data_IF_608358863525
#
_entry.id   IF_608358863525
#
_cell.length_a   1.000
_cell.length_b   1.000
_cell.length_c   1.000
_cell.angle_alpha   90.00
_cell.angle_beta   90.00
_cell.angle_gamma   90.00
#
_symmetry.space_group_name_H-M   'P 1'
#
loop_
_entity.id
_entity.type
_entity.pdbx_description
1 polymer ?
#
# COMPACT_ATOMS: atom_id res chain seq x y z
N UNK A 1 6.16 16.77 2.79
CA UNK A 1 5.07 16.12 2.81
C UNK A 1 5.18 16.32 0.81
N UNK A 2 4.75 14.97 0.66
CA UNK A 2 5.29 14.54 -1.47
C UNK A 2 3.75 14.40 -1.86
N UNK A 3 3.34 14.64 -2.73
CA UNK A 3 2.56 14.61 -3.64
C UNK A 3 2.95 13.07 -4.62
N UNK A 4 2.45 12.55 -4.34
CA UNK A 4 2.72 10.94 -5.17
C UNK A 4 1.77 10.79 -6.45
N UNK A 5 1.77 11.00 -7.35
CA UNK A 5 0.77 10.43 -8.31
C UNK A 5 1.23 9.30 -9.44
N UNK A 6 0.45 8.54 -9.40
CA UNK A 6 0.21 7.35 -10.00
C UNK A 6 -1.13 7.42 -11.51
N UNK A 7 -0.34 7.40 -12.11
CA UNK A 7 -0.96 7.03 -14.10
C UNK A 7 -0.86 6.11 -14.50
N UNK A 8 -2.14 5.52 -15.02
CA UNK A 8 -1.92 4.32 -15.93
C UNK A 8 -2.62 4.66 -16.90
N UNK A 9 -1.69 4.31 -18.06
CA UNK A 9 -2.04 4.36 -19.50
C UNK A 9 -3.16 2.89 -19.85
N UNK A 10 -3.99 3.52 -20.52
CA UNK A 10 -4.96 2.34 -21.31
C UNK A 10 -5.24 2.63 -22.87
N UNK A 11 -5.63 1.50 -23.25
CA UNK A 11 -6.32 1.72 -24.54
C UNK A 11 -7.71 2.42 -24.34
N UNK A 12 -8.57 2.40 -25.27
CA UNK A 12 -9.87 2.84 -25.30
C UNK A 12 -10.80 1.83 -24.42
N UNK A 13 -11.01 2.65 -23.31
CA UNK A 13 -11.83 1.95 -22.42
C UNK A 13 -13.48 2.52 -22.25
N UNK A 14 -14.33 1.05 -22.67
CA UNK A 14 -15.81 1.85 -22.36
C UNK A 14 -16.17 2.83 -21.13
N UNK A 15 -16.96 3.25 -21.22
CA UNK A 15 -16.92 4.99 -20.19
C UNK A 15 -17.89 3.96 -18.59
N UNK A 16 -18.72 2.92 -19.20
CA UNK A 16 -19.38 2.54 -18.41
C UNK A 16 -18.45 1.69 -17.60
N UNK A 17 -16.97 1.65 -17.47
CA UNK A 17 -16.32 0.76 -16.33
C UNK A 17 -14.98 1.90 -15.86
N UNK A 18 -15.31 2.68 -16.82
CA UNK A 18 -14.45 3.95 -16.53
C UNK A 18 -14.48 4.18 -14.96
N UNK A 19 -15.74 4.55 -14.24
CA UNK A 19 -16.20 5.22 -12.85
C UNK A 19 -15.79 3.39 -11.84
N UNK A 20 -16.17 2.79 -12.08
CA UNK A 20 -15.97 1.54 -11.20
C UNK A 20 -14.21 1.48 -11.28
N UNK A 21 -13.64 1.39 -12.79
CA UNK A 21 -12.21 0.90 -12.07
C UNK A 21 -11.49 2.12 -11.42
N UNK A 22 -11.68 3.14 -11.89
CA UNK A 22 -10.96 4.24 -10.60
C UNK A 22 -11.51 4.13 -9.49
N UNK A 23 -12.27 3.89 -8.91
CA UNK A 23 -12.73 3.33 -7.59
C UNK A 23 -12.02 2.67 -7.06
N UNK A 24 -11.98 1.16 -8.04
CA UNK A 24 -11.43 0.21 -7.36
C UNK A 24 -9.80 0.62 -7.21
N UNK A 25 -8.88 0.96 -8.23
CA UNK A 25 -8.19 1.69 -8.26
C UNK A 25 -7.63 2.84 -7.32
N UNK A 26 -8.45 3.61 -6.34
CA UNK A 26 -8.66 4.15 -5.33
C UNK A 26 -8.47 3.40 -4.00
N UNK A 27 -9.53 2.57 -3.90
CA UNK A 27 -9.51 1.67 -3.21
C UNK A 27 -8.42 0.59 -2.97
N UNK A 28 -7.54 0.31 -3.93
CA UNK A 28 -6.52 -0.79 -3.82
C UNK A 28 -5.44 0.32 -3.03
N UNK A 29 -4.95 1.59 -3.61
CA UNK A 29 -3.97 2.60 -3.02
C UNK A 29 -4.26 2.96 -1.78
N UNK A 30 -5.63 3.23 -1.00
CA UNK A 30 -6.00 3.29 0.26
C UNK A 30 -5.43 1.72 0.81
N UNK A 31 -5.56 0.84 0.21
CA UNK A 31 -5.29 -0.59 1.17
C UNK A 31 -4.22 -1.15 1.31
N UNK A 32 -3.20 -0.28 0.35
CA UNK A 32 -1.96 -0.54 0.31
C UNK A 32 -1.42 0.60 1.21
N UNK A 33 -1.51 1.50 1.13
CA UNK A 33 -1.60 2.36 2.53
C UNK A 33 -1.46 2.12 3.71
N UNK A 34 -2.79 1.60 3.91
CA UNK A 34 -2.82 1.09 5.53
C UNK A 34 -1.99 -0.09 5.65
N UNK A 35 -2.06 -1.22 4.66
CA UNK A 35 -1.09 -1.84 4.66
C UNK A 35 0.57 -1.93 5.39
N UNK A 36 0.86 -0.96 4.63
CA UNK A 36 2.64 -0.61 5.16
C UNK A 36 2.42 1.12 6.15
N UNK A 37 1.18 0.90 6.64
CA UNK A 37 0.86 1.71 7.81
C UNK A 37 1.64 3.24 7.24
N UNK A 38 1.44 3.98 5.45
CA UNK A 38 1.62 4.81 5.37
C UNK A 38 0.85 5.97 5.58
N UNK A 39 0.46 7.33 6.24
CA UNK A 39 -0.38 8.04 6.29
C UNK A 39 -0.60 8.95 5.11
N UNK A 40 -1.38 9.15 5.01
CA UNK A 40 -1.81 10.42 3.57
C UNK A 40 -2.97 11.59 4.02
N UNK A 41 -3.11 12.68 3.63
CA UNK A 41 -4.00 13.90 3.84
C UNK A 41 -4.76 13.50 3.25
N UNK A 42 -4.67 13.06 2.06
CA UNK A 42 -5.76 13.16 0.97
C UNK A 42 -5.79 12.08 -0.03
N UNK A 43 -6.36 11.44 -0.71
CA UNK A 43 -6.75 10.83 -1.82
C UNK A 43 -7.57 11.36 -3.37
N UNK A 44 -6.67 12.02 -4.13
CA UNK A 44 -7.94 12.62 -5.26
C UNK A 44 -7.75 11.43 -6.76
N UNK A 45 -8.63 11.56 -7.02
CA UNK A 45 -8.87 10.49 -8.73
C UNK A 45 -9.36 11.24 -9.68
N UNK A 46 -8.64 10.67 -10.96
CA UNK A 46 -9.14 11.42 -12.83
C UNK A 46 -8.77 10.44 -12.99
N UNK A 47 -9.98 10.43 -14.30
CA UNK A 47 -10.31 9.32 -15.41
C UNK A 47 -10.47 9.96 -16.56
N UNK A 48 -9.79 9.24 -17.70
CA UNK A 48 -9.88 9.34 -19.17
C UNK A 48 -10.55 8.05 -19.97
N UNK A 49 -11.39 8.33 -21.01
CA UNK A 49 -11.55 6.70 -21.61
C UNK A 49 -9.91 5.96 -21.66
N UNK A 50 -8.79 6.63 -21.78
CA UNK A 50 -7.54 6.47 -21.88
C UNK A 50 -6.39 6.69 -21.04
N UNK A 51 -6.72 7.08 -19.86
CA UNK A 51 -5.94 7.18 -18.60
C UNK A 51 -6.82 7.10 -17.02
N UNK A 52 -6.43 6.27 -15.91
CA UNK A 52 -6.83 6.04 -14.97
C UNK A 52 -5.45 6.73 -13.83
N UNK A 53 -6.13 7.69 -13.10
CA UNK A 53 -4.94 7.95 -11.98
C UNK A 53 -5.84 8.24 -10.67
N UNK A 54 -4.75 7.99 -9.87
CA UNK A 54 -4.77 8.48 -8.21
C UNK A 54 -3.71 9.76 -7.97
N UNK A 55 -4.34 10.27 -6.83
CA UNK A 55 -2.99 11.21 -6.27
C UNK A 55 -3.21 11.31 -5.13
N UNK A 56 -2.04 11.05 -4.31
CA UNK A 56 -2.03 10.76 -2.92
C UNK A 56 -1.65 12.09 -2.13
N UNK A 57 -2.13 13.40 -1.27
CA UNK A 57 -1.26 13.96 -1.12
C UNK A 57 -1.16 13.89 0.41
N UNK A 58 -0.23 14.56 0.80
CA UNK A 58 0.70 14.67 2.20
C UNK A 58 1.95 13.09 2.42
N UNK A 59 1.91 12.41 1.53
CA UNK A 59 2.79 11.05 1.60
C UNK A 59 4.02 11.51 2.38
N UNK A 60 4.27 11.03 3.67
CA UNK A 60 5.80 10.86 4.30
C UNK A 60 6.77 10.68 3.20
N UNK A 61 8.08 11.31 3.57
CA UNK A 61 9.08 10.49 2.79
C UNK A 61 9.58 9.65 2.75
N UNK A 62 9.31 8.95 4.37
CA UNK A 62 10.38 7.83 4.44
C UNK A 62 8.80 7.26 5.81
N UNK A 63 8.31 5.40 5.20
CA UNK A 63 8.02 4.71 6.17
C UNK A 63 8.59 5.03 7.62
N UNK A 64 7.46 5.27 8.74
CA UNK A 64 8.14 5.01 10.28
C UNK A 64 8.53 3.67 10.44
N UNK A 65 9.66 3.63 11.29
CA UNK A 65 10.65 2.75 11.87
C UNK A 65 9.13 1.71 12.12
N UNK A 66 10.17 0.46 11.99
CA UNK A 66 8.76 -0.63 11.85
C UNK A 66 9.39 -1.63 12.98
N UNK A 67 9.44 -1.80 14.32
CA UNK A 67 9.64 -2.75 15.46
C UNK A 67 9.07 -3.78 15.32
N UNK A 68 9.92 -4.93 14.75
CA UNK A 68 8.69 -6.29 14.45
C UNK A 68 9.41 -7.26 15.99
N UNK A 69 8.87 -7.29 17.00
CA UNK A 69 9.11 -7.95 17.99
C UNK A 69 8.82 -9.62 17.19
N UNK A 70 10.18 -10.31 16.91
CA UNK A 70 9.91 -11.79 16.83
C UNK A 70 10.50 -12.35 17.35
N UNK A 71 9.48 -13.30 18.26
CA UNK A 71 9.80 -14.35 19.61
C UNK A 71 10.33 -15.41 18.53
N UNK A 72 11.44 -15.80 18.51
CA UNK A 72 12.17 -16.58 18.18
C UNK A 72 11.13 -17.99 18.79
N UNK A 73 11.92 -19.15 18.61
CA UNK A 73 11.32 -20.97 18.60
C UNK A 73 11.40 -20.80 20.27
N UNK A 74 10.21 -21.15 20.89
CA UNK A 74 10.29 -21.50 22.40
C UNK A 74 11.33 -22.27 22.52
N UNK A 75 11.91 -21.82 23.83
CA UNK A 75 13.30 -22.13 24.40
C UNK A 75 13.23 -23.29 24.51
N UNK A 76 12.18 -24.08 24.53
CA UNK A 76 12.27 -25.92 24.88
C UNK A 76 12.48 -26.26 23.86
N UNK A 77 12.69 -25.81 22.56
CA UNK A 77 12.85 -26.82 21.22
C UNK A 77 14.47 -26.49 21.14
N UNK A 78 15.09 -25.21 21.73
CA UNK A 78 16.84 -24.45 21.73
C UNK A 78 17.36 -25.72 22.56
N UNK A 79 17.17 -26.51 23.28
CA UNK A 79 18.11 -27.11 23.80
C UNK A 79 17.96 -28.69 23.59
N UNK A 80 19.51 -29.28 23.69
CA UNK A 80 19.50 -30.04 23.84
C UNK A 80 19.43 -31.05 25.01
N UNK A 81 19.18 -32.21 25.32
CA UNK A 81 18.66 -32.98 26.53
C UNK A 81 20.27 -33.21 27.41
N UNK A 82 21.25 -32.26 27.25
CA UNK A 82 22.22 -31.91 28.02
C UNK A 82 22.14 -30.29 28.08
N UNK A 83 20.95 -29.37 27.86
CA UNK A 83 21.01 -28.37 28.47
C UNK A 83 22.25 -27.22 27.73
N UNK A 84 22.39 -27.80 26.69
CA UNK A 84 23.41 -27.22 26.00
C UNK A 84 22.54 -25.58 24.58
N UNK A 85 23.17 -24.94 24.58
CA UNK A 85 22.75 -23.74 23.56
C UNK A 85 22.84 -24.32 21.92
#
# INVERSE_FOLDING_TARGET
MNTYLLEIGLEEMPAQMILPAVEQLKSLANKTCELHQLSFDNILTFSTPRRLTVQLQGLPEKQADRKIELKGPPAVIAKDAKNNW
#
